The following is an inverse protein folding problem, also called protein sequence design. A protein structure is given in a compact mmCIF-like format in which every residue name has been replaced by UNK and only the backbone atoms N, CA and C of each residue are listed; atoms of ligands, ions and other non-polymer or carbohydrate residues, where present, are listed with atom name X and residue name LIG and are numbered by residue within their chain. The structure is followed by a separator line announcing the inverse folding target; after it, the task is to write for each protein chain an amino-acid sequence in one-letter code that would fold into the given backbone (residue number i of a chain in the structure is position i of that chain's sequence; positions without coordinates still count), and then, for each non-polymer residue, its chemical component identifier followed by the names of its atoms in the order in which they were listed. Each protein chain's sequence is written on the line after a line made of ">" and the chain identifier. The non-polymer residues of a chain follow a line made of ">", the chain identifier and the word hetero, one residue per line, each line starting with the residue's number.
data_IF_918495793929
#
_entry.id   IF_918495793929
#
_cell.length_a   1.000
_cell.length_b   1.000
_cell.length_c   1.000
_cell.angle_alpha   90.00
_cell.angle_beta   90.00
_cell.angle_gamma   90.00
#
_symmetry.space_group_name_H-M   'P 1'
#
loop_
_entity.id
_entity.type
_entity.pdbx_description
1 polymer ?
#
# COMPACT_ATOMS: atom_id res chain seq x y z
N UNK A 1 -75.82 5.13 -1.80
CA UNK A 1 -75.48 6.26 -2.05
C UNK A 1 -74.55 6.70 -0.91
N UNK A 2 -73.19 6.78 -1.07
CA UNK A 2 -72.37 7.40 0.09
C UNK A 2 -70.56 6.18 -0.75
N UNK A 3 -69.57 6.89 -0.66
CA UNK A 3 -68.84 6.45 -2.10
C UNK A 3 -68.02 7.22 -0.95
N UNK A 4 -66.92 6.15 -0.07
CA UNK A 4 -65.82 5.88 0.89
C UNK A 4 -64.63 6.28 -0.51
N UNK A 5 -63.29 6.79 -0.15
CA UNK A 5 -62.16 7.46 -0.78
C UNK A 5 -61.61 6.51 -0.36
N UNK A 6 -60.62 5.90 -1.12
CA UNK A 6 -59.47 4.73 -1.07
C UNK A 6 -58.41 5.60 -1.28
N UNK A 7 -57.75 5.38 0.37
CA UNK A 7 -56.47 5.88 0.98
C UNK A 7 -55.32 4.97 0.82
N UNK A 8 -54.33 4.97 -0.96
CA UNK A 8 -53.20 4.13 -0.68
C UNK A 8 -52.28 5.14 -0.36
N UNK A 9 -51.68 4.85 0.42
CA UNK A 9 -50.50 5.26 0.69
C UNK A 9 -49.61 4.53 -0.05
N UNK A 10 -48.16 5.62 -0.51
CA UNK A 10 -47.06 4.91 -1.25
C UNK A 10 -46.49 4.45 0.33
N UNK A 11 -45.73 3.29 0.05
CA UNK A 11 -44.81 2.70 1.08
C UNK A 11 -43.48 3.48 0.59
N UNK A 12 -43.16 4.16 1.69
CA UNK A 12 -41.43 4.74 1.55
C UNK A 12 -40.63 3.47 1.30
N UNK A 13 -40.18 3.00 0.70
CA UNK A 13 -39.11 2.36 0.30
C UNK A 13 -37.84 2.95 0.90
N UNK A 14 -37.42 2.66 2.01
CA UNK A 14 -36.37 3.06 2.81
C UNK A 14 -35.13 2.55 1.62
N UNK A 15 -34.53 2.95 1.12
CA UNK A 15 -33.32 2.60 0.43
C UNK A 15 -32.17 2.42 1.64
N UNK A 16 -31.65 1.37 2.22
CA UNK A 16 -30.75 1.53 2.87
C UNK A 16 -29.97 2.51 2.13
N UNK A 17 -28.90 2.89 2.34
CA UNK A 17 -27.79 3.25 1.95
C UNK A 17 -26.68 2.30 2.60
N UNK A 18 -26.16 0.80 1.70
CA UNK A 18 -25.16 0.49 2.24
C UNK A 18 -23.63 1.40 2.37
N UNK A 19 -23.64 1.86 3.28
CA UNK A 19 -22.23 2.64 3.73
C UNK A 19 -20.91 1.43 3.42
N UNK A 20 -20.52 1.62 2.12
CA UNK A 20 -19.22 1.35 1.53
C UNK A 20 -18.20 1.37 1.79
N UNK A 21 -17.08 1.18 3.22
CA UNK A 21 -16.13 1.72 3.38
C UNK A 21 -15.22 1.80 2.49
N UNK A 22 -14.66 2.95 2.14
CA UNK A 22 -13.15 2.52 1.22
C UNK A 22 -12.14 2.55 2.42
N UNK A 23 -10.92 1.72 2.11
CA UNK A 23 -9.92 1.79 2.52
C UNK A 23 -8.62 2.19 1.59
N UNK A 24 -7.98 3.80 2.64
CA UNK A 24 -7.25 3.39 2.00
C UNK A 24 -5.73 2.50 3.00
N UNK A 25 -4.48 2.79 2.39
CA UNK A 25 -3.40 2.04 3.13
C UNK A 25 -1.89 2.94 2.85
N UNK A 26 -1.33 2.88 3.96
CA UNK A 26 -0.06 3.45 4.01
C UNK A 26 0.97 3.48 4.50
N UNK A 27 2.01 2.88 3.78
CA UNK A 27 3.30 1.68 4.37
C UNK A 27 3.73 2.51 5.20
N UNK A 28 4.64 1.94 6.70
CA UNK A 28 5.18 2.45 7.70
C UNK A 28 6.44 1.59 7.28
N UNK A 29 7.83 2.67 6.98
CA UNK A 29 8.91 1.74 6.50
C UNK A 29 10.42 1.71 7.85
N UNK A 30 10.99 1.01 7.76
CA UNK A 30 11.75 1.13 8.44
C UNK A 30 13.42 1.99 8.02
N UNK A 31 14.06 2.11 9.14
CA UNK A 31 15.39 2.88 8.43
C UNK A 31 16.37 2.45 6.72
N UNK A 32 15.83 0.91 6.87
CA UNK A 32 16.27 0.33 5.68
C UNK A 32 15.24 0.75 4.52
N UNK A 33 14.58 1.46 4.83
CA UNK A 33 13.35 1.73 3.60
C UNK A 33 12.51 0.07 3.51
N UNK A 34 12.47 -0.72 4.26
CA UNK A 34 11.62 -1.82 3.61
C UNK A 34 10.36 -1.79 5.02
N UNK A 35 9.44 -2.11 3.83
CA UNK A 35 7.86 -2.21 5.14
C UNK A 35 7.97 -2.90 6.61
N UNK A 36 7.67 -2.36 7.08
CA UNK A 36 7.61 -3.20 8.40
C UNK A 36 6.14 -3.03 8.79
N UNK A 37 5.19 -2.23 8.78
CA UNK A 37 3.44 -2.56 8.64
C UNK A 37 2.90 -1.35 8.06
N UNK A 38 1.41 -1.52 7.97
CA UNK A 38 0.58 -0.52 6.86
C UNK A 38 -0.22 0.12 7.96
N UNK A 39 -0.68 1.40 7.78
CA UNK A 39 -1.59 1.86 8.29
C UNK A 39 -3.03 1.91 7.40
N UNK A 40 -4.21 1.65 7.74
CA UNK A 40 -5.22 1.45 6.96
C UNK A 40 -6.45 2.33 7.69
N UNK A 41 -6.98 3.55 6.52
CA UNK A 41 -8.11 4.36 7.17
C UNK A 41 -9.24 4.34 6.32
N UNK A 42 -10.05 4.59 6.85
CA UNK A 42 -11.34 4.77 5.95
C UNK A 42 -11.60 5.63 5.15
N UNK A 43 -11.47 5.87 3.98
CA UNK A 43 -11.99 7.26 3.01
C UNK A 43 -13.13 7.47 3.09
N UNK A 44 -14.38 6.82 3.08
CA UNK A 44 -15.88 6.80 3.09
C UNK A 44 -16.66 7.68 3.80
N UNK A 45 -15.86 8.07 4.87
CA UNK A 45 -16.38 8.97 6.25
C UNK A 45 -15.68 10.26 6.35
N UNK A 46 -16.77 11.24 6.19
CA UNK A 46 -16.41 12.91 6.79
C UNK A 46 -16.10 12.90 8.16
N UNK A 47 -16.31 12.06 8.89
CA UNK A 47 -16.25 11.55 10.20
C UNK A 47 -15.77 10.68 10.86
N UNK A 48 -14.63 10.00 11.69
CA UNK A 48 -14.66 8.68 11.97
C UNK A 48 -15.58 8.16 13.42
N UNK A 49 -16.35 7.23 13.20
CA UNK A 49 -17.40 7.05 14.11
C UNK A 49 -16.67 5.59 14.49
N UNK A 50 -17.23 4.68 15.58
CA UNK A 50 -17.45 3.15 15.95
C UNK A 50 -18.06 2.71 15.23
N UNK A 51 -18.91 2.92 14.18
CA UNK A 51 -19.49 2.34 13.14
C UNK A 51 -18.41 2.08 11.93
N UNK A 52 -17.48 2.98 11.63
CA UNK A 52 -16.58 3.18 10.62
C UNK A 52 -15.66 2.23 11.07
N UNK A 53 -15.18 2.28 11.79
CA UNK A 53 -14.01 2.16 12.60
C UNK A 53 -14.11 0.37 12.45
N UNK A 54 -15.02 -0.10 12.75
CA UNK A 54 -15.97 -1.81 12.53
C UNK A 54 -15.96 -2.49 11.27
N UNK A 55 -16.48 -1.64 10.43
CA UNK A 55 -16.70 -1.72 8.92
C UNK A 55 -15.04 -1.57 8.59
N UNK A 56 -14.96 -0.94 8.45
CA UNK A 56 -13.33 -0.73 7.69
C UNK A 56 -12.54 -2.09 8.61
N UNK A 57 -12.10 -2.52 9.78
CA UNK A 57 -11.78 -3.37 10.09
C UNK A 57 -12.45 -4.58 9.77
N UNK A 58 -13.63 -4.74 9.68
CA UNK A 58 -14.16 -6.00 8.95
C UNK A 58 -14.12 -6.31 7.52
N UNK A 59 -14.50 -5.31 6.75
CA UNK A 59 -13.89 -5.13 5.20
C UNK A 59 -12.77 -5.86 5.16
N UNK A 60 -11.44 -4.71 5.99
CA UNK A 60 -10.44 -5.54 5.76
C UNK A 60 -9.66 -6.91 5.77
N UNK A 61 -10.72 -7.35 6.88
CA UNK A 61 -9.95 -8.98 7.60
C UNK A 61 -10.93 -9.84 6.88
N UNK A 62 -12.45 -9.16 6.76
CA UNK A 62 -13.69 -10.72 5.84
C UNK A 62 -12.81 -10.77 4.96
N UNK A 63 -12.42 -9.87 3.67
CA UNK A 63 -12.72 -9.78 2.31
C UNK A 63 -11.44 -10.41 1.65
N UNK A 64 -10.26 -10.76 2.56
CA UNK A 64 -8.87 -10.86 1.98
C UNK A 64 -8.19 -11.80 3.00
N UNK A 65 -9.07 -12.49 4.28
CA UNK A 65 -8.07 -12.44 5.02
C UNK A 65 -7.22 -11.56 5.74
N UNK A 66 -6.44 -11.73 7.19
CA UNK A 66 -6.00 -11.15 7.27
C UNK A 66 -4.12 -11.14 7.05
N UNK A 67 -3.79 -12.66 6.88
CA UNK A 67 -2.76 -12.65 6.49
C UNK A 67 -2.66 -12.28 5.00
N UNK A 68 -3.74 -12.15 4.28
CA UNK A 68 -3.70 -12.27 2.93
C UNK A 68 -3.42 -10.33 2.68
N UNK A 69 -3.81 -9.93 3.07
CA UNK A 69 -3.71 -8.52 3.48
C UNK A 69 -2.14 -7.66 3.87
N UNK A 70 -1.75 -8.25 4.68
CA UNK A 70 -0.58 -7.71 5.15
C UNK A 70 0.58 -8.37 5.61
N UNK A 71 -0.09 -10.23 5.20
CA UNK A 71 1.29 -11.26 5.69
C UNK A 71 1.68 -11.08 6.74
N UNK A 72 3.19 -10.93 6.92
CA UNK A 72 3.37 -11.11 8.37
C UNK A 72 3.79 -9.63 9.30
N UNK A 73 3.34 -8.35 8.18
CA UNK A 73 3.61 -7.07 8.53
C UNK A 73 2.48 -6.46 9.54
N UNK A 74 3.17 -5.78 10.34
CA UNK A 74 1.53 -4.86 11.54
C UNK A 74 0.63 -4.23 10.51
N UNK A 75 -0.20 -4.02 10.97
CA UNK A 75 -1.48 -3.35 10.83
C UNK A 75 -2.09 -2.24 11.83
N UNK A 76 -1.93 -1.21 11.63
CA UNK A 76 -2.27 0.27 12.02
C UNK A 76 -3.83 0.90 11.90
N UNK A 77 -4.41 0.86 13.23
CA UNK A 77 -6.23 1.10 12.18
C UNK A 77 -6.42 2.34 13.31
N UNK A 78 -6.99 3.64 12.81
CA UNK A 78 -7.37 4.12 13.34
C UNK A 78 -8.61 3.54 14.54
N UNK A 79 -8.53 4.36 15.65
CA UNK A 79 -10.14 4.21 16.14
C UNK A 79 -10.71 5.82 16.86
N UNK A 80 -11.88 5.08 17.43
CA UNK A 80 -12.60 6.09 18.35
C UNK A 80 -12.23 5.39 19.96
N UNK A 81 -12.45 6.63 20.90
CA UNK A 81 -12.89 5.80 22.20
C UNK A 81 -13.77 4.91 22.27
N UNK A 82 -15.26 4.81 21.52
CA UNK A 82 -16.03 4.39 21.72
C UNK A 82 -15.89 2.69 20.77
N UNK A 83 -15.03 2.46 19.62
CA UNK A 83 -14.57 1.20 19.03
C UNK A 83 -14.24 0.85 19.83
N UNK A 84 -12.92 0.91 20.88
CA UNK A 84 -12.45 0.69 21.54
C UNK A 84 -12.51 -0.74 23.07
N UNK A 85 -14.00 -0.50 23.21
CA UNK A 85 -14.71 -0.95 23.31
C UNK A 85 -15.79 -1.83 23.20
N UNK A 86 -15.48 -2.16 21.82
CA UNK A 86 -16.80 -2.45 20.73
C UNK A 86 -16.50 -3.67 20.72
N UNK A 87 -17.91 -4.94 20.77
CA UNK A 87 -17.02 -6.36 21.00
C UNK A 87 -16.92 -6.87 19.19
N UNK A 88 -16.40 -5.59 18.23
CA UNK A 88 -15.66 -6.51 16.76
C UNK A 88 -14.33 -6.37 17.25
N UNK A 89 -13.83 -6.00 18.39
CA UNK A 89 -12.27 -6.26 18.26
C UNK A 89 -12.23 -7.94 18.92
N UNK A 90 -13.28 -8.47 19.41
CA UNK A 90 -13.56 -10.47 19.97
C UNK A 90 -13.09 -10.97 18.32
N UNK A 91 -13.23 -10.29 17.13
CA UNK A 91 -13.46 -11.16 15.82
C UNK A 91 -11.88 -10.81 15.49
N UNK A 92 -10.95 -10.54 15.69
CA UNK A 92 -9.90 -9.98 15.40
C UNK A 92 -8.72 -10.63 15.92
N UNK A 93 -7.46 -11.75 15.21
CA UNK A 93 -6.64 -11.61 15.86
C UNK A 93 -5.77 -10.50 15.92
N UNK A 94 -5.66 -10.40 17.36
CA UNK A 94 -4.73 -8.81 18.03
C UNK A 94 -3.42 -8.83 17.98
N UNK A 95 -2.37 -10.19 17.50
CA UNK A 95 -0.99 -9.74 17.96
C UNK A 95 -0.35 -8.85 16.47
N UNK A 96 -1.33 -9.23 15.14
CA UNK A 96 -0.63 -7.99 14.35
C UNK A 96 -1.58 -6.69 14.04
N UNK A 97 -2.26 -6.51 15.23
CA UNK A 97 -3.25 -5.51 15.06
C UNK A 97 -2.32 -4.03 15.73
N UNK A 98 -2.18 -2.69 15.18
CA UNK A 98 -1.63 -1.72 16.39
C UNK A 98 -3.44 -0.90 16.21
N UNK A 99 -3.44 -0.36 17.54
CA UNK A 99 -4.69 0.53 17.43
C UNK A 99 -4.13 1.75 17.75
N UNK A 100 -4.40 2.80 16.81
CA UNK A 100 -4.19 4.21 17.05
C UNK A 100 -5.25 4.52 17.78
N UNK A 101 -4.61 5.15 18.55
CA UNK A 101 -5.66 5.80 19.73
C UNK A 101 -5.36 7.24 19.71
N UNK A 102 -6.95 7.92 19.54
CA UNK A 102 -6.93 9.66 19.65
C UNK A 102 -6.50 10.19 20.92
N UNK A 103 -6.49 11.19 20.54
CA UNK A 103 -5.92 12.14 22.07
C UNK A 103 -8.04 12.73 22.50
N UNK A 104 -8.02 12.14 23.78
CA UNK A 104 -9.46 12.94 24.23
C UNK A 104 -9.79 13.85 23.88
N UNK A 105 -11.45 13.82 23.76
CA UNK A 105 -12.17 15.23 23.38
C UNK A 105 -11.74 16.48 24.34
N UNK A 106 -11.59 17.23 23.68
CA UNK A 106 -11.67 18.70 23.92
C UNK A 106 -12.22 18.90 24.90
N UNK A 107 -11.75 19.50 26.57
CA UNK A 107 -12.24 19.36 27.39
C UNK A 107 -12.37 18.11 28.26
N UNK A 108 -11.88 17.44 28.10
CA UNK A 108 -11.85 16.05 29.20
C UNK A 108 -11.04 16.20 29.91
N UNK A 109 -11.31 15.68 31.42
CA UNK A 109 -10.51 15.92 32.74
C UNK A 109 -9.43 15.00 32.51
N UNK A 110 -8.63 15.35 33.51
CA UNK A 110 -7.69 14.35 34.45
C UNK A 110 -8.05 13.26 34.49
N UNK A 111 -8.96 12.99 35.20
CA UNK A 111 -10.04 11.77 35.67
C UNK A 111 -10.43 10.58 34.58
N UNK A 112 -10.82 11.16 33.47
CA UNK A 112 -11.29 11.02 32.05
C UNK A 112 -10.48 10.39 31.62
N UNK A 113 -8.92 11.38 30.91
CA UNK A 113 -7.88 10.42 30.67
C UNK A 113 -7.30 9.28 31.17
N UNK A 114 -6.89 9.24 32.55
CA UNK A 114 -6.62 8.28 33.50
C UNK A 114 -7.60 7.08 33.96
N UNK A 115 -8.56 7.20 33.58
CA UNK A 115 -10.13 5.88 33.33
C UNK A 115 -9.61 5.30 32.47
N UNK A 116 -9.37 5.66 31.08
CA UNK A 116 -9.20 5.23 29.62
C UNK A 116 -7.34 3.89 29.90
N UNK A 117 -6.67 4.26 31.00
CA UNK A 117 -5.75 3.29 31.10
C UNK A 117 -6.24 1.73 31.39
N UNK A 118 -7.45 1.88 32.32
CA UNK A 118 -7.99 0.47 32.20
C UNK A 118 -8.49 -0.55 30.93
N UNK A 119 -8.85 0.21 29.83
CA UNK A 119 -9.48 0.06 28.93
C UNK A 119 -8.17 -0.14 28.13
N UNK A 120 -7.17 0.49 27.77
CA UNK A 120 -5.78 0.25 27.54
C UNK A 120 -4.88 -1.31 27.76
N UNK A 121 -5.14 -1.46 28.92
CA UNK A 121 -4.27 -2.19 29.70
C UNK A 121 -5.36 -3.60 29.64
N UNK A 122 -7.15 -3.56 29.70
CA UNK A 122 -7.42 -5.04 28.90
C UNK A 122 -7.21 -5.39 27.81
N UNK A 123 -7.43 -4.38 26.89
CA UNK A 123 -6.68 -4.41 25.28
C UNK A 123 -5.41 -5.17 24.81
N UNK A 124 -4.39 -4.64 25.75
CA UNK A 124 -3.18 -5.26 25.74
C UNK A 124 -2.78 -6.36 26.54
N UNK A 125 -3.64 -7.25 27.19
CA UNK A 125 -3.61 -8.41 27.95
C UNK A 125 -4.06 -9.16 27.12
N UNK A 126 -5.42 -8.68 25.89
CA UNK A 126 -5.14 -9.49 24.73
C UNK A 126 -4.56 -9.43 23.73
N UNK A 127 -3.81 -9.20 23.68
CA UNK A 127 -2.48 -9.04 22.95
C UNK A 127 -2.53 -7.74 21.49
N UNK A 128 -3.01 -6.93 21.83
CA UNK A 128 -3.16 -5.77 20.85
C UNK A 128 -2.25 -4.86 21.39
N UNK A 129 -1.45 -4.33 20.49
CA UNK A 129 -0.26 -2.86 20.52
C UNK A 129 -1.22 -1.74 20.93
N UNK A 130 -0.68 -0.54 21.14
CA UNK A 130 -1.28 0.73 21.13
C UNK A 130 -0.54 1.60 20.97
N UNK A 131 -0.63 2.52 19.35
CA UNK A 131 -0.35 3.71 18.88
C UNK A 131 -0.77 4.86 19.73
N UNK A 132 -0.23 6.10 20.19
CA UNK A 132 -0.59 7.26 20.24
C UNK A 132 0.05 8.07 19.51
N UNK A 133 -0.63 9.13 19.76
CA UNK A 133 0.39 10.53 18.99
C UNK A 133 0.88 11.36 19.62
N UNK A 134 1.45 12.49 19.08
CA UNK A 134 2.56 13.53 19.73
C UNK A 134 1.65 14.14 21.10
N UNK A 135 -0.07 14.14 21.11
CA UNK A 135 -0.55 14.83 22.29
C UNK A 135 0.34 13.76 23.66
N UNK A 136 0.18 12.55 23.53
CA UNK A 136 0.37 11.16 24.82
C UNK A 136 1.65 12.05 25.57
N UNK A 137 2.56 12.97 24.70
CA UNK A 137 3.95 13.48 25.44
C UNK A 137 3.90 14.66 26.17
N UNK A 138 2.57 14.90 26.35
CA UNK A 138 1.96 16.22 27.40
C UNK A 138 1.95 15.52 28.27
N UNK A 139 2.03 16.67 29.39
CA UNK A 139 1.72 16.13 30.91
C UNK A 139 0.43 15.23 31.84
N UNK A 140 -0.72 15.81 30.32
CA UNK A 140 -1.86 15.73 30.97
C UNK A 140 -2.15 14.06 30.59
N UNK A 141 -1.54 13.38 30.04
CA UNK A 141 -1.38 12.10 29.27
C UNK A 141 -0.31 10.98 29.67
N UNK A 142 -0.01 11.26 30.88
CA UNK A 142 1.63 10.89 31.13
C UNK A 142 1.50 9.68 31.73
N UNK A 143 0.37 9.13 32.02
CA UNK A 143 -0.22 8.02 32.87
C UNK A 143 -0.84 7.09 31.65
N UNK A 144 -0.46 7.79 30.56
CA UNK A 144 -0.70 6.46 29.00
C UNK A 144 0.79 5.95 28.19
N UNK A 145 1.78 6.85 28.65
CA UNK A 145 3.21 6.22 28.24
C UNK A 145 3.68 5.13 28.64
N UNK A 146 3.04 4.47 29.62
CA UNK A 146 3.45 2.85 30.18
C UNK A 146 2.74 2.26 29.31
N UNK A 147 1.84 2.48 28.14
CA UNK A 147 0.81 1.55 27.84
C UNK A 147 1.20 1.65 26.18
N UNK A 148 1.85 2.82 25.91
CA UNK A 148 2.46 2.77 24.31
C UNK A 148 3.18 1.82 23.94
N UNK A 149 2.46 1.13 23.08
CA UNK A 149 3.95 0.55 21.79
C UNK A 149 4.29 1.05 20.96
N UNK A 150 3.72 2.58 20.42
CA UNK A 150 3.97 3.34 19.34
C UNK A 150 3.37 4.58 19.92
N UNK A 151 4.61 5.44 19.60
CA UNK A 151 4.48 6.80 19.50
C UNK A 151 4.46 7.75 18.44
N UNK A 152 3.47 7.97 17.54
CA UNK A 152 3.68 8.94 16.37
C UNK A 152 3.57 10.43 16.28
N UNK A 153 4.61 10.69 15.26
CA UNK A 153 5.03 11.87 15.69
C UNK A 153 4.61 13.04 14.29
N UNK A 154 3.69 13.72 14.12
CA UNK A 154 3.44 14.35 12.82
C UNK A 154 4.67 15.10 12.60
N UNK A 155 5.37 15.58 11.38
CA UNK A 155 6.40 16.02 10.88
C UNK A 155 5.70 17.52 10.82
N UNK A 156 4.65 17.65 10.23
CA UNK A 156 3.59 18.93 9.96
C UNK A 156 3.42 20.18 11.02
N UNK A 157 3.21 19.17 12.08
CA UNK A 157 2.37 20.05 13.63
C UNK A 157 3.62 20.26 14.73
N UNK A 158 4.90 19.55 14.26
CA UNK A 158 6.18 19.76 15.26
C UNK A 158 7.40 20.59 14.73
N UNK A 159 7.05 21.68 15.49
CA UNK A 159 8.66 22.56 14.46
C UNK A 159 10.19 21.73 14.99
N UNK A 160 10.97 22.43 14.12
CA UNK A 160 11.82 21.45 13.08
C UNK A 160 12.67 21.75 15.01
N UNK A 161 13.03 22.84 15.12
CA UNK A 161 13.52 23.28 16.49
C UNK A 161 13.43 22.36 18.04
N UNK A 162 12.35 21.79 18.02
CA UNK A 162 11.30 21.02 18.96
C UNK A 162 11.82 19.50 18.65
N UNK A 163 11.78 19.31 17.41
CA UNK A 163 11.96 17.94 17.66
C UNK A 163 12.88 17.37 18.19
N UNK A 164 13.99 17.50 18.44
CA UNK A 164 15.15 17.23 19.20
C UNK A 164 14.58 16.80 21.02
N UNK A 165 13.96 17.85 21.33
CA UNK A 165 13.69 17.57 22.26
C UNK A 165 12.44 16.54 22.90
N UNK A 166 11.67 16.48 21.84
CA UNK A 166 10.44 15.90 22.00
C UNK A 166 10.86 14.29 21.46
N UNK A 167 11.82 14.34 20.84
CA UNK A 167 12.14 12.81 20.27
C UNK A 167 13.15 12.23 21.92
N UNK A 168 13.66 12.84 22.39
CA UNK A 168 14.57 12.39 23.61
C UNK A 168 14.12 12.36 25.17
N UNK A 169 12.28 13.04 24.79
CA UNK A 169 11.52 13.30 25.94
C UNK A 169 10.85 11.82 25.53
N UNK A 170 10.21 11.22 24.30
CA UNK A 170 9.45 10.44 24.44
C UNK A 170 10.92 9.29 24.31
N UNK A 171 11.46 9.22 24.32
CA UNK A 171 12.74 8.06 24.30
C UNK A 171 13.28 7.51 25.55
N UNK A 172 13.33 8.91 26.40
CA UNK A 172 13.33 8.95 27.93
C UNK A 172 12.16 8.20 28.73
N UNK A 173 11.09 8.59 28.54
CA UNK A 173 9.67 8.48 29.44
C UNK A 173 8.61 7.23 28.80
N UNK A 174 9.09 6.58 28.01
CA UNK A 174 8.53 5.23 27.33
C UNK A 174 9.63 4.77 26.28
N UNK A 175 9.07 3.07 26.41
CA UNK A 175 9.75 2.26 25.75
C UNK A 175 8.91 1.80 24.07
N UNK A 176 8.31 3.00 23.74
CA UNK A 176 7.50 2.97 22.62
C UNK A 176 8.28 2.86 21.44
N UNK A 177 8.19 2.08 20.10
CA UNK A 177 8.65 2.74 19.31
C UNK A 177 7.77 4.08 18.38
N UNK A 178 8.83 4.89 18.02
CA UNK A 178 8.50 6.71 17.55
C UNK A 178 8.67 6.29 15.86
N UNK A 179 7.29 6.64 15.55
CA UNK A 179 6.97 6.64 13.94
C UNK A 179 7.00 7.83 14.07
N UNK A 180 8.02 8.45 12.70
CA UNK A 180 8.02 9.78 12.36
C UNK A 180 7.01 9.87 10.99
N UNK A 181 6.14 10.85 10.72
CA UNK A 181 4.77 10.76 9.99
C UNK A 181 4.93 12.11 9.13
N UNK A 182 4.22 11.76 7.92
CA UNK A 182 4.29 12.69 7.07
C UNK A 182 5.74 13.43 6.77
N UNK A 183 6.55 12.30 6.83
CA UNK A 183 7.80 12.64 6.27
C UNK A 183 7.82 13.09 4.93
N UNK A 184 7.99 14.32 4.32
CA UNK A 184 8.01 14.61 3.19
C UNK A 184 9.26 15.41 2.04
N UNK A 185 9.78 15.12 3.17
CA UNK A 185 11.49 15.45 2.22
C UNK A 185 12.67 14.52 3.05
N UNK A 186 13.69 14.60 2.52
CA UNK A 186 15.15 13.83 2.65
C UNK A 186 16.01 14.12 3.82
N UNK A 187 15.79 15.64 4.05
CA UNK A 187 16.09 16.27 5.25
C UNK A 187 15.38 15.74 6.35
N UNK A 188 14.15 15.80 6.09
CA UNK A 188 13.02 15.62 7.59
C UNK A 188 13.50 13.80 7.95
N UNK A 189 13.71 12.80 6.72
CA UNK A 189 13.96 11.71 7.16
C UNK A 189 15.47 11.70 7.83
N UNK A 190 16.29 12.33 7.39
CA UNK A 190 17.69 11.84 7.83
C UNK A 190 17.76 12.63 9.49
N UNK A 191 17.12 13.65 9.21
CA UNK A 191 17.05 14.28 10.68
C UNK A 191 16.35 13.70 11.98
N UNK A 192 15.47 12.96 11.89
CA UNK A 192 14.73 12.07 12.70
C UNK A 192 15.34 10.80 12.82
N UNK A 193 16.06 10.15 11.86
CA UNK A 193 16.96 9.22 12.09
C UNK A 193 18.41 9.49 12.83
N UNK A 194 18.91 10.49 12.80
CA UNK A 194 20.02 10.95 13.34
C UNK A 194 19.31 10.92 14.69
N UNK A 195 18.11 11.46 15.21
CA UNK A 195 18.11 11.33 16.67
C UNK A 195 17.32 10.14 17.07
N UNK A 196 17.82 8.93 16.32
CA UNK A 196 17.40 7.57 16.72
C UNK A 196 16.05 7.01 16.39
N UNK A 197 15.31 7.55 15.61
CA UNK A 197 13.95 7.28 14.87
C UNK A 197 13.88 6.09 14.47
N UNK A 198 13.04 5.02 14.14
CA UNK A 198 13.86 3.80 12.87
C UNK A 198 12.29 3.50 12.60
N UNK A 199 11.29 4.20 12.33
CA UNK A 199 10.28 4.27 11.95
C UNK A 199 9.68 5.07 11.36
N UNK A 200 9.22 4.78 9.90
CA UNK A 200 8.80 6.86 9.17
C UNK A 200 7.77 6.05 8.09
N UNK A 201 6.50 7.18 8.00
CA UNK A 201 5.94 7.36 7.26
C UNK A 201 5.31 8.64 6.43
N UNK A 202 5.34 8.81 5.29
CA UNK A 202 5.48 10.12 4.37
C UNK A 202 5.36 9.91 3.05
N UNK A 203 5.05 10.63 2.40
CA UNK A 203 4.69 10.74 0.86
C UNK A 203 6.20 10.56 0.31
N UNK A 204 7.13 11.15 0.91
CA UNK A 204 9.05 11.33 0.72
C UNK A 204 9.01 10.05 -0.05
N UNK A 205 8.95 8.96 0.38
CA UNK A 205 8.72 7.48 0.05
C UNK A 205 8.28 7.00 -0.89
N UNK A 206 7.41 7.87 -1.60
CA UNK A 206 6.43 7.11 -2.91
C UNK A 206 7.18 8.44 -3.72
N UNK A 207 7.65 9.49 -3.49
CA UNK A 207 8.50 10.28 -4.24
C UNK A 207 9.97 10.10 -5.02
N UNK A 208 9.80 9.96 -6.40
CA UNK A 208 11.39 9.87 -6.87
C UNK A 208 12.41 10.48 -6.65
N UNK A 209 13.61 10.24 -5.62
CA UNK A 209 15.11 10.88 -5.99
C UNK A 209 15.75 10.91 -7.16
N UNK A 210 15.02 12.18 -7.71
CA UNK A 210 15.85 12.35 -9.09
C UNK A 210 17.25 12.54 -8.31
N UNK A 211 18.59 10.99 -9.04
CA UNK A 211 19.79 11.34 -9.25
C UNK A 211 20.04 10.96 -9.63
N UNK A 212 20.79 12.06 -10.20
CA UNK A 212 21.37 12.68 -11.30
C UNK A 212 22.04 11.36 -12.24
N UNK A 213 22.16 10.91 -12.77
CA UNK A 213 23.19 9.81 -13.81
C UNK A 213 23.45 8.78 -12.88
N UNK A 214 22.94 7.51 -12.83
CA UNK A 214 23.67 6.55 -12.29
C UNK A 214 23.56 5.40 -13.63
N UNK A 215 24.31 4.71 -13.40
CA UNK A 215 24.85 3.73 -14.62
C UNK A 215 23.58 2.63 -14.65
N UNK A 216 22.77 2.12 -15.22
CA UNK A 216 21.67 0.69 -14.82
C UNK A 216 22.66 -0.27 -14.31
N UNK A 217 22.18 -1.29 -13.47
CA UNK A 217 23.28 -2.06 -12.63
C UNK A 217 23.01 -3.39 -13.88
N UNK A 218 24.22 -3.98 -13.63
CA UNK A 218 24.47 -5.44 -14.55
C UNK A 218 23.07 -6.02 -14.82
N UNK A 219 22.43 -6.71 -13.46
CA UNK A 219 21.37 -7.66 -13.30
C UNK A 219 20.08 -6.64 -13.80
N UNK A 220 19.81 -5.43 -13.81
CA UNK A 220 18.78 -4.53 -14.28
C UNK A 220 19.02 -4.82 -15.88
N UNK A 221 20.14 -4.56 -16.32
CA UNK A 221 20.38 -4.17 -17.76
C UNK A 221 20.32 -5.78 -18.12
N UNK A 222 20.17 -6.77 -17.82
CA UNK A 222 19.91 -8.34 -18.67
C UNK A 222 18.23 -8.30 -18.38
N UNK A 223 18.02 -7.97 -17.08
CA UNK A 223 16.42 -7.88 -17.05
C UNK A 223 15.64 -6.78 -18.47
N UNK A 224 16.28 -5.73 -18.48
CA UNK A 224 15.77 -4.60 -19.64
C UNK A 224 16.09 -5.54 -21.22
N UNK A 225 17.14 -6.33 -20.79
CA UNK A 225 17.25 -7.02 -22.48
C UNK A 225 16.18 -7.70 -22.78
N UNK A 226 16.02 -8.62 -21.38
CA UNK A 226 14.86 -9.50 -21.37
C UNK A 226 13.48 -8.96 -21.91
N UNK A 227 13.51 -8.01 -21.31
CA UNK A 227 11.91 -7.16 -21.44
C UNK A 227 11.80 -6.85 -23.42
N UNK A 228 13.42 -6.01 -23.23
CA UNK A 228 13.19 -5.76 -25.25
C UNK A 228 13.08 -6.87 -26.01
N UNK A 229 13.53 -8.13 -25.36
CA UNK A 229 13.76 -9.34 -26.47
C UNK A 229 11.78 -10.15 -26.35
N UNK A 230 11.57 -10.14 -25.40
CA UNK A 230 10.35 -10.39 -25.50
C UNK A 230 8.87 -9.76 -25.51
N UNK A 231 9.37 -8.65 -26.30
CA UNK A 231 7.95 -7.44 -26.52
C UNK A 231 8.16 -7.72 -28.02
N UNK A 232 9.60 -7.97 -28.63
CA UNK A 232 10.11 -7.89 -30.02
C UNK A 232 9.93 -9.19 -30.40
N UNK A 233 9.71 -10.33 -29.62
CA UNK A 233 9.06 -11.00 -30.01
C UNK A 233 10.46 -12.38 -30.16
N UNK A 234 10.95 -11.87 -29.94
CA UNK A 234 12.39 -13.18 -30.10
C UNK A 234 11.77 -14.30 -29.54
N UNK A 235 12.77 -15.67 -30.39
CA UNK A 235 12.64 -16.55 -30.32
C UNK A 235 13.33 -17.29 -29.13
N UNK A 236 12.42 -18.06 -28.76
CA UNK A 236 12.49 -18.72 -27.67
C UNK A 236 14.74 -19.47 -27.21
N UNK A 237 14.92 -19.23 -28.08
CA UNK A 237 16.57 -19.97 -28.01
C UNK A 237 17.25 -18.75 -27.63
N UNK A 238 16.93 -17.06 -28.16
CA UNK A 238 17.47 -16.21 -27.83
C UNK A 238 16.98 -15.94 -26.42
N UNK A 239 15.74 -15.56 -26.04
CA UNK A 239 15.26 -15.83 -24.30
C UNK A 239 16.40 -16.71 -23.59
N UNK A 240 16.45 -17.77 -24.04
CA UNK A 240 17.39 -19.00 -23.17
C UNK A 240 19.00 -18.60 -23.11
N UNK A 241 19.41 -17.97 -24.34
CA UNK A 241 20.45 -17.55 -24.24
C UNK A 241 20.93 -16.06 -23.47
N UNK A 242 19.98 -15.63 -23.62
CA UNK A 242 19.64 -13.97 -22.50
C UNK A 242 20.08 -14.77 -21.11
N UNK A 243 18.95 -15.41 -20.61
CA UNK A 243 18.25 -15.90 -19.15
C UNK A 243 19.73 -16.97 -18.59
N UNK A 244 20.47 -17.63 -19.63
CA UNK A 244 22.05 -18.08 -19.26
C UNK A 244 23.17 -17.16 -18.67
N UNK A 245 23.06 -16.21 -19.44
CA UNK A 245 24.01 -14.88 -19.04
C UNK A 245 23.67 -14.49 -17.53
N UNK A 246 22.86 -14.76 -16.60
CA UNK A 246 22.49 -14.19 -15.57
C UNK A 246 22.14 -15.62 -14.83
N UNK A 247 22.80 -16.16 -13.90
CA UNK A 247 22.55 -17.65 -12.61
C UNK A 247 21.62 -17.14 -12.06
N UNK A 248 21.16 -15.93 -11.52
CA UNK A 248 20.06 -15.48 -10.34
C UNK A 248 19.02 -15.37 -11.01
N UNK A 249 18.90 -14.99 -12.15
CA UNK A 249 17.55 -14.42 -13.32
C UNK A 249 17.37 -15.91 -13.52
N UNK A 250 17.90 -16.70 -13.89
CA UNK A 250 17.71 -18.49 -14.63
C UNK A 250 16.81 -19.12 -13.17
N UNK A 251 17.82 -18.68 -11.76
CA UNK A 251 17.62 -19.36 -10.92
C UNK A 251 15.48 -19.02 -10.57
N UNK A 252 15.72 -17.48 -10.61
CA UNK A 252 14.31 -17.43 -10.29
C UNK A 252 13.20 -17.53 -10.91
N UNK A 253 13.51 -17.39 -12.34
CA UNK A 253 12.34 -17.83 -13.47
C UNK A 253 12.18 -19.23 -12.98
N UNK A 254 13.20 -20.36 -12.93
CA UNK A 254 12.43 -22.11 -12.47
C UNK A 254 12.02 -21.64 -11.02
N UNK A 255 12.21 -20.76 -10.29
CA UNK A 255 11.81 -20.85 -9.18
C UNK A 255 10.54 -20.31 -9.04
N UNK A 256 9.82 -19.66 -9.95
CA UNK A 256 8.28 -18.98 -9.79
C UNK A 256 7.95 -19.92 -10.94
N UNK A 257 8.35 -20.42 -11.85
CA UNK A 257 7.50 -20.98 -12.30
C UNK A 257 6.87 -22.26 -11.71
N UNK A 258 7.92 -23.32 -10.59
CA UNK A 258 7.44 -24.34 -10.48
C UNK A 258 7.14 -23.82 -8.78
N UNK A 259 6.59 -22.67 -8.84
CA UNK A 259 5.75 -22.27 -7.21
C UNK A 259 4.35 -22.73 -7.83
N UNK A 260 3.82 -23.02 -6.28
CA UNK A 260 2.18 -23.73 -5.91
C UNK A 260 1.23 -22.60 -7.03
N UNK A 261 1.78 -21.18 -7.15
CA UNK A 261 0.38 -20.56 -8.33
C UNK A 261 0.46 -21.63 -9.21
N UNK A 262 1.32 -22.30 -9.69
CA UNK A 262 1.86 -22.37 -11.51
C UNK A 262 0.21 -23.92 -11.57
N UNK A 263 0.50 -24.29 -10.21
CA UNK A 263 -0.30 -25.70 -10.19
C UNK A 263 0.48 -26.71 -11.31
N UNK A 264 1.25 -27.20 -11.66
CA UNK A 264 1.95 -27.95 -12.22
C UNK A 264 2.53 -28.79 -11.68
N UNK A 265 1.59 -29.98 -12.52
CA UNK A 265 2.29 -31.46 -11.77
C UNK A 265 3.27 -32.09 -12.23
N UNK A 266 4.17 -31.67 -12.58
CA UNK A 266 5.56 -31.85 -12.90
C UNK A 266 6.72 -30.79 -13.13
N UNK A 267 8.01 -30.42 -12.35
CA UNK A 267 8.58 -29.65 -12.17
C UNK A 267 9.45 -29.33 -13.31
N UNK A 268 9.85 -28.41 -13.62
CA UNK A 268 10.48 -27.49 -15.02
C UNK A 268 11.56 -26.98 -14.58
N UNK A 269 12.55 -28.06 -15.47
CA UNK A 269 14.15 -27.85 -14.77
C UNK A 269 14.64 -27.39 -16.38
N UNK A 270 13.92 -26.89 -17.22
CA UNK A 270 14.52 -26.37 -18.30
C UNK A 270 14.20 -25.17 -19.17
N UNK A 271 14.88 -23.81 -18.82
CA UNK A 271 14.62 -22.58 -19.35
C UNK A 271 13.88 -22.45 -20.48
N UNK A 272 13.98 -23.34 -21.74
CA UNK A 272 12.93 -23.34 -22.90
C UNK A 272 12.11 -24.06 -22.35
N UNK A 273 11.68 -25.26 -21.53
CA UNK A 273 9.77 -25.57 -21.08
C UNK A 273 9.38 -23.90 -20.33
N UNK A 274 10.56 -23.76 -19.33
CA UNK A 274 9.77 -22.53 -18.73
C UNK A 274 9.19 -21.42 -19.50
N UNK A 275 9.53 -20.74 -20.65
CA UNK A 275 9.39 -19.81 -21.68
C UNK A 275 8.21 -20.58 -22.09
N UNK A 276 8.09 -21.75 -22.99
CA UNK A 276 7.45 -22.03 -23.49
C UNK A 276 5.73 -22.32 -22.66
N UNK A 277 6.21 -22.77 -21.65
CA UNK A 277 4.71 -22.80 -20.33
C UNK A 277 4.09 -21.54 -20.37
N UNK A 278 5.16 -20.85 -19.47
CA UNK A 278 4.35 -19.29 -19.53
C UNK A 278 4.22 -18.73 -20.81
N UNK A 279 4.59 -18.42 -22.11
CA UNK A 279 4.35 -17.67 -22.85
C UNK A 279 4.84 -15.81 -22.78
N UNK A 280 5.17 -15.67 -23.71
CA UNK A 280 5.48 -13.94 -24.31
C UNK A 280 5.22 -13.14 -23.07
N UNK A 281 4.05 -13.37 -23.22
CA UNK A 281 3.34 -12.76 -21.75
C UNK A 281 3.33 -11.95 -20.59
N UNK A 282 3.05 -13.52 -19.80
CA UNK A 282 3.48 -13.74 -18.73
C UNK A 282 5.07 -13.93 -18.25
N UNK A 283 6.04 -14.02 -19.22
CA UNK A 283 7.27 -14.04 -19.41
C UNK A 283 7.83 -12.12 -19.37
N UNK A 284 7.15 -11.50 -19.61
CA UNK A 284 7.59 -10.18 -19.63
C UNK A 284 6.49 -9.43 -18.24
N UNK A 285 5.77 -9.96 -17.98
CA UNK A 285 5.27 -9.57 -16.86
C UNK A 285 5.79 -9.78 -15.62
N UNK A 286 6.85 -10.97 -15.84
CA UNK A 286 7.18 -11.47 -14.67
C UNK A 286 8.49 -10.67 -14.81
N UNK A 287 9.36 -10.64 -15.61
CA UNK A 287 10.63 -9.59 -15.81
C UNK A 287 10.30 -8.28 -15.29
N UNK A 288 8.78 -7.43 -15.96
CA UNK A 288 8.89 -6.32 -15.33
C UNK A 288 8.53 -6.20 -13.51
N UNK A 289 8.08 -7.38 -13.03
CA UNK A 289 8.03 -7.80 -11.55
C UNK A 289 9.58 -7.58 -10.94
N UNK A 290 10.44 -8.28 -11.98
CA UNK A 290 12.14 -8.83 -10.77
C UNK A 290 12.75 -7.17 -10.66
N UNK A 291 11.97 -6.40 -11.94
CA UNK A 291 13.17 -5.18 -12.54
C UNK A 291 12.60 -3.90 -11.33
N UNK A 292 11.20 -4.39 -10.72
CA UNK A 292 10.46 -3.58 -9.20
C UNK A 292 11.06 -4.20 -8.09
N UNK A 293 11.64 -5.38 -8.29
CA UNK A 293 11.81 -6.40 -6.98
C UNK A 293 13.73 -6.38 -6.62
N UNK A 294 13.94 -5.93 -8.06
CA UNK A 294 15.30 -6.27 -7.98
C UNK A 294 16.43 -5.28 -7.01
N UNK A 295 16.71 -5.91 -5.64
CA UNK A 295 17.90 -5.26 -4.57
C UNK A 295 18.62 -4.31 -5.17
N UNK A 296 18.65 -3.00 -5.25
CA UNK A 296 19.59 -2.48 -5.42
C UNK A 296 20.19 -2.07 -4.98
N UNK A 297 21.49 -1.90 -3.83
CA UNK A 297 21.72 -1.08 -2.84
C UNK A 297 20.73 0.54 -2.44
N UNK A 298 20.76 0.91 -3.24
CA UNK A 298 20.20 2.25 -3.49
C UNK A 298 18.84 2.35 -3.37
N UNK A 299 17.97 1.59 -4.06
CA UNK A 299 16.16 1.93 -4.45
C UNK A 299 15.88 1.05 -2.95
N UNK A 300 14.57 2.15 -2.46
CA UNK A 300 13.53 1.45 -1.18
C UNK A 300 13.17 0.10 -1.31
N UNK A 301 13.09 -1.05 -0.65
CA UNK A 301 11.90 -2.20 -1.08
C UNK A 301 10.77 -1.66 -1.16
N UNK A 302 10.12 -1.00 -0.70
CA UNK A 302 8.58 0.05 -0.55
C UNK A 302 8.48 0.33 -1.62
N UNK A 303 9.76 0.87 -2.63
CA UNK A 303 9.42 1.27 -4.23
C UNK A 303 8.82 0.34 -4.92
N UNK A 304 9.24 -0.71 -4.89
CA UNK A 304 9.04 -2.19 -5.79
C UNK A 304 7.78 -2.66 -5.53
N UNK A 305 7.47 -2.64 -3.85
CA UNK A 305 6.05 -3.26 -3.95
C UNK A 305 4.75 -2.42 -3.61
N UNK A 306 5.49 -1.02 -3.87
CA UNK A 306 4.37 -0.07 -4.18
C UNK A 306 3.88 -0.09 -6.03
N UNK A 307 4.70 -0.38 -6.71
CA UNK A 307 5.05 -0.35 -8.04
C UNK A 307 3.79 -1.96 -8.33
N UNK A 308 4.58 -2.96 -7.83
CA UNK A 308 3.71 -4.07 -7.71
C UNK A 308 1.85 -3.81 -8.03
N UNK A 309 1.68 -3.51 -6.54
CA UNK A 309 0.43 -2.65 -5.93
C UNK A 309 -0.48 -1.72 -7.31
N UNK A 310 0.40 -1.15 -7.41
CA UNK A 310 -0.34 -0.18 -8.56
C UNK A 310 -0.50 -1.10 -10.06
N UNK A 311 0.70 -1.54 -10.15
CA UNK A 311 0.19 -2.41 -11.57
C UNK A 311 -0.94 -3.37 -11.30
N UNK A 312 -0.98 -4.28 -10.45
CA UNK A 312 -2.30 -5.11 -9.93
C UNK A 312 -3.73 -4.23 -9.82
N UNK A 313 -3.14 -3.47 -9.43
CA UNK A 313 -4.76 -2.54 -9.34
C UNK A 313 -5.11 -1.92 -10.29
N UNK A 314 -4.52 -1.58 -11.34
CA UNK A 314 -4.47 -1.28 -13.07
C UNK A 314 -5.19 -1.80 -13.31
N UNK A 315 -4.73 -3.01 -13.43
CA UNK A 315 -5.18 -4.40 -13.91
C UNK A 315 -6.66 -4.55 -13.81
N UNK A 316 -6.92 -4.69 -12.38
CA UNK A 316 -8.11 -4.98 -11.77
C UNK A 316 -9.40 -4.32 -12.34
N UNK A 317 -9.32 -2.92 -12.28
CA UNK A 317 -9.70 -2.15 -12.40
C UNK A 317 -10.27 -1.62 -13.40
N UNK A 318 -8.87 -1.79 -14.99
CA UNK A 318 -9.44 -1.89 -16.05
C UNK A 318 -9.76 -3.65 -17.06
N UNK A 319 -10.04 -4.05 -16.16
CA UNK A 319 -10.58 -5.90 -16.14
C UNK A 319 -12.53 -5.86 -17.03
N UNK A 320 -12.57 -4.81 -16.45
CA UNK A 320 -14.34 -4.43 -17.32
C UNK A 320 -14.77 -3.55 -17.99
N UNK A 321 -13.42 -2.74 -18.40
CA UNK A 321 -13.73 -1.83 -19.34
C UNK A 321 -12.93 -1.36 -20.86
N UNK A 322 -11.57 -2.16 -20.62
CA UNK A 322 -10.81 -2.27 -21.61
C UNK A 322 -10.50 -3.55 -22.39
N UNK A 323 -10.10 -3.68 -23.51
CA UNK A 323 -9.46 -4.82 -24.22
C UNK A 323 -8.40 -5.54 -23.50
N UNK A 324 -8.21 -6.73 -23.31
CA UNK A 324 -7.10 -7.85 -23.14
C UNK A 324 -6.02 -7.07 -23.04
N UNK A 325 -5.66 -6.83 -24.24
CA UNK A 325 -3.75 -5.53 -24.94
C UNK A 325 -4.05 -4.53 -23.72
N UNK A 326 -5.34 -4.02 -23.33
CA UNK A 326 -5.33 -2.80 -22.97
C UNK A 326 -4.93 -2.87 -21.41
N UNK A 327 -5.97 -3.53 -21.04
CA UNK A 327 -5.82 -4.44 -19.48
C UNK A 327 -4.40 -4.86 -18.89
N UNK A 328 -3.65 -5.73 -20.45
CA UNK A 328 -2.19 -6.05 -19.90
C UNK A 328 -0.79 -4.57 -19.77
N UNK A 329 -1.76 -3.82 -20.48
CA UNK A 329 -0.73 -2.43 -20.83
C UNK A 329 -0.94 -1.24 -19.22
N UNK A 330 -2.54 -1.81 -18.78
CA UNK A 330 -2.80 -0.98 -17.55
C UNK A 330 -1.69 -1.46 -16.60
N UNK A 331 -1.69 -2.99 -16.50
CA UNK A 331 -0.71 -3.51 -15.38
C UNK A 331 0.64 -2.86 -15.69
N UNK A 332 1.41 -2.75 -16.51
CA UNK A 332 2.35 -1.96 -17.41
C UNK A 332 2.36 -0.99 -16.79
N UNK A 333 1.58 0.40 -16.75
CA UNK A 333 1.74 1.23 -16.79
C UNK A 333 1.85 1.79 -14.94
N UNK A 334 0.98 1.16 -14.29
CA UNK A 334 1.13 0.78 -12.74
C UNK A 334 1.78 0.44 -12.59
N UNK A 335 2.60 -0.60 -13.37
CA UNK A 335 4.38 -1.10 -12.84
C UNK A 335 5.35 -0.17 -13.25
N UNK A 336 5.33 0.76 -14.03
CA UNK A 336 6.36 1.50 -14.58
C UNK A 336 6.02 2.94 -14.19
N UNK A 337 4.92 3.55 -13.36
CA UNK A 337 4.89 4.38 -12.63
C UNK A 337 6.14 5.11 -11.73
N UNK A 338 6.50 3.93 -10.97
CA UNK A 338 7.99 4.40 -10.40
C UNK A 338 9.11 3.91 -10.66
N UNK A 339 9.02 3.53 -12.43
CA UNK A 339 10.22 3.45 -12.94
C UNK A 339 11.55 4.13 -13.13
N UNK A 340 11.73 5.44 -12.68
CA UNK A 340 12.56 6.68 -12.54
C UNK A 340 12.94 6.42 -11.62
N UNK A 341 12.52 6.32 -10.28
CA UNK A 341 12.93 5.60 -8.68
C UNK A 341 13.15 4.54 -8.35
N UNK A 342 13.08 3.46 -9.45
CA UNK A 342 13.75 2.23 -9.52
C UNK A 342 15.70 2.26 -10.01
N UNK A 343 15.03 2.89 -11.22
CA UNK A 343 16.71 2.97 -11.55
C UNK A 343 17.26 4.23 -11.42
N UNK A 344 17.11 4.96 -10.86
CA UNK A 344 17.28 6.38 -10.22
C UNK A 344 18.07 7.53 -11.74
N UNK A 345 17.21 7.15 -12.92
CA UNK A 345 17.19 8.14 -13.88
C UNK A 345 15.91 8.55 -14.01
N UNK A 346 15.90 9.61 -14.63
CA UNK A 346 14.62 10.26 -15.18
C UNK A 346 13.57 9.90 -16.07
N UNK A 347 12.56 9.34 -15.98
CA UNK A 347 11.29 8.32 -16.39
C UNK A 347 11.72 8.40 -18.14
N UNK A 348 11.31 9.67 -18.45
CA UNK A 348 11.78 10.02 -20.02
C UNK A 348 12.68 8.79 -20.57
N UNK A 349 14.30 9.12 -20.08
CA UNK A 349 15.42 8.17 -20.37
C UNK A 349 14.99 6.25 -20.01
N UNK A 350 14.47 6.59 -18.58
CA UNK A 350 14.10 5.18 -18.42
C UNK A 350 13.16 4.08 -19.24
N UNK A 351 12.00 5.12 -19.77
CA UNK A 351 10.93 4.27 -20.71
C UNK A 351 11.55 3.94 -22.41
N UNK A 352 12.88 5.29 -22.50
CA UNK A 352 13.45 5.17 -24.07
C UNK A 352 14.45 3.66 -23.56
N UNK A 353 14.20 3.19 -22.77
CA UNK A 353 15.47 1.94 -22.32
C UNK A 353 14.65 0.30 -22.80
N UNK A 354 13.14 0.70 -22.57
CA UNK A 354 12.24 -0.61 -22.57
C UNK A 354 11.55 -0.17 -24.16
N UNK A 355 11.02 -1.27 -25.07
CA UNK A 355 10.05 -0.69 -25.94
C UNK A 355 9.01 -0.81 -25.29
N UNK A 356 8.26 0.28 -25.39
CA UNK A 356 6.84 -0.05 -25.07
C UNK A 356 5.69 0.69 -25.65
N UNK A 357 4.12 0.32 -25.76
CA UNK A 357 3.12 1.20 -26.70
C UNK A 357 3.20 2.53 -26.47
N UNK A 358 2.84 3.03 -27.06
CA UNK A 358 2.64 4.56 -27.35
C UNK A 358 1.60 5.34 -25.97
N UNK A 359 0.49 4.14 -25.77
CA UNK A 359 -0.56 4.42 -25.09
C UNK A 359 -0.10 3.94 -23.00
N UNK A 360 1.06 3.45 -23.13
CA UNK A 360 1.64 3.34 -21.94
C UNK A 360 2.95 4.79 -21.89
N UNK A 361 3.57 4.96 -23.00
CA UNK A 361 4.56 6.31 -22.68
C UNK A 361 3.22 7.42 -22.22
N UNK A 362 2.39 7.60 -22.98
CA UNK A 362 1.16 8.70 -23.15
C UNK A 362 1.07 8.80 -21.43
N UNK A 363 0.32 7.89 -21.33
CA UNK A 363 0.02 7.80 -19.72
C UNK A 363 1.08 7.86 -18.54
N UNK A 364 2.68 7.39 -18.89
CA UNK A 364 3.85 7.40 -17.90
C UNK A 364 3.93 9.25 -17.79
N UNK A 365 4.05 9.70 -19.00
CA UNK A 365 4.85 10.98 -19.17
C UNK A 365 3.86 12.55 -19.14
N UNK A 366 2.80 11.70 -20.08
CA UNK A 366 1.76 13.19 -20.34
C UNK A 366 0.81 13.27 -19.29
N UNK A 367 0.23 12.17 -18.68
CA UNK A 367 -0.79 11.64 -18.07
C UNK A 367 -2.32 12.00 -19.13
N UNK A 368 -1.98 11.19 -20.48
CA UNK A 368 -3.22 10.99 -21.25
C UNK A 368 -3.19 9.65 -21.67
N UNK A 369 -4.42 9.66 -22.78
CA UNK A 369 -4.65 8.26 -23.21
C UNK A 369 -5.90 7.81 -22.26
N UNK A 370 -6.31 6.58 -22.69
CA UNK A 370 -7.13 5.72 -22.16
C UNK A 370 -6.33 5.00 -20.95
N UNK A 371 -5.16 4.89 -20.14
CA UNK A 371 -5.13 4.33 -19.33
C UNK A 371 -4.63 5.42 -18.24
N UNK A 372 -4.52 6.82 -18.55
CA UNK A 372 -3.86 7.99 -18.01
C UNK A 372 -5.47 8.18 -16.47
N UNK A 373 -6.25 8.20 -16.98
CA UNK A 373 -7.67 7.91 -15.61
C UNK A 373 -7.45 7.09 -14.39
N UNK A 374 -7.20 5.71 -14.78
CA UNK A 374 -6.56 4.45 -13.92
C UNK A 374 -5.85 4.68 -13.33
N UNK A 375 -4.59 5.36 -13.77
CA UNK A 375 -3.33 5.67 -12.86
C UNK A 375 -3.68 6.75 -12.03
N UNK A 376 -4.60 7.91 -12.30
CA UNK A 376 -4.46 8.50 -11.61
C UNK A 376 -5.36 8.16 -10.26
N UNK A 377 -6.64 7.57 -10.64
CA UNK A 377 -7.48 7.30 -9.79
C UNK A 377 -6.41 6.04 -8.64
N UNK A 378 -5.19 5.47 -9.32
CA UNK A 378 -4.56 4.74 -8.10
C UNK A 378 -3.80 5.63 -7.13
N UNK A 379 -3.43 6.52 -7.99
CA UNK A 379 -2.31 7.73 -7.03
C UNK A 379 -3.36 8.28 -6.10
N UNK A 380 -4.85 8.80 -6.29
CA UNK A 380 -5.13 9.18 -5.64
C UNK A 380 -6.01 8.01 -4.59
N UNK A 381 -6.04 6.93 -4.55
CA UNK A 381 -6.07 5.85 -3.48
C UNK A 381 -4.84 5.96 -2.46
N UNK A 382 -3.74 6.47 -3.11
CA UNK A 382 -2.60 6.31 -2.15
C UNK A 382 -2.34 7.57 -1.68
N UNK A 383 -3.11 8.46 -1.75
CA UNK A 383 -2.68 9.96 -1.95
C UNK A 383 -3.58 10.20 -0.57
N UNK A 384 -4.98 10.04 -0.08
CA UNK A 384 -6.05 10.40 0.26
C UNK A 384 -6.60 11.92 0.05
N UNK A 385 -6.42 12.36 -1.12
CA UNK A 385 -7.04 12.88 -2.38
C UNK A 385 -8.76 12.21 -2.19
N UNK A 386 -9.68 12.67 -1.75
CA UNK A 386 -10.79 12.21 -1.48
C UNK A 386 -12.03 12.61 -2.40
N UNK A 387 -11.60 13.84 -3.34
CA UNK A 387 -12.36 14.74 -3.96
C UNK A 387 -11.84 14.26 -5.58
N UNK A 388 -10.47 14.43 -5.79
CA UNK A 388 -10.18 13.86 -7.08
C UNK A 388 -10.34 11.76 -7.46
N UNK A 389 -10.40 11.48 -5.98
CA UNK A 389 -10.97 10.20 -6.09
C UNK A 389 -11.97 9.84 -6.01
N UNK A 390 -13.41 10.73 -5.94
CA UNK A 390 -14.81 10.85 -6.22
C UNK A 390 -14.85 11.23 -8.06
N UNK A 391 -13.98 12.43 -8.39
CA UNK A 391 -14.17 13.06 -9.54
C UNK A 391 -13.62 11.48 -10.59
N UNK A 392 -12.83 10.87 -10.21
CA UNK A 392 -12.58 9.64 -11.10
C UNK A 392 -13.01 8.35 -10.96
N UNK A 393 -13.40 8.15 -10.14
CA UNK A 393 -14.56 7.18 -9.57
C UNK A 393 -15.73 7.31 -10.84
N UNK A 394 -16.59 8.17 -10.71
CA UNK A 394 -17.68 8.49 -11.68
C UNK A 394 -17.12 8.72 -13.14
N UNK A 395 -16.02 9.61 -13.12
CA UNK A 395 -15.71 9.38 -15.06
C UNK A 395 -15.21 7.94 -15.09
N UNK A 396 -15.10 6.78 -14.40
CA UNK A 396 -14.67 6.01 -15.31
C UNK A 396 -15.65 4.83 -14.69
N UNK A 397 -17.11 5.30 -14.24
CA UNK A 397 -18.58 4.42 -14.02
C UNK A 397 -18.03 3.31 -12.65
N UNK A 398 -16.88 3.68 -11.65
CA UNK A 398 -16.53 2.59 -10.80
C UNK A 398 -17.05 3.61 -9.32
N UNK A 399 -17.85 2.22 -8.90
CA UNK A 399 -18.27 2.45 -7.30
C UNK A 399 -17.23 2.22 -6.88
N UNK A 400 -17.24 2.66 -5.37
CA UNK A 400 -16.28 2.69 -4.05
C UNK A 400 -15.86 1.36 -3.81
N UNK A 401 -16.92 0.63 -3.93
CA UNK A 401 -16.78 -1.07 -3.63
C UNK A 401 -16.02 -1.57 -4.45
N UNK A 402 -16.17 -1.47 -6.02
CA UNK A 402 -14.98 -2.22 -6.84
C UNK A 402 -13.71 -1.40 -6.92
N UNK A 403 -13.77 -0.17 -6.51
CA UNK A 403 -12.25 0.08 -6.03
C UNK A 403 -11.30 -0.42 -4.98
N UNK A 404 -12.45 -0.54 -3.79
CA UNK A 404 -12.10 -1.22 -3.02
C UNK A 404 -11.33 -2.49 -3.18
N UNK A 405 -12.33 -3.58 -3.65
CA UNK A 405 -12.03 -4.71 -3.67
C UNK A 405 -10.94 -5.34 -4.84
N UNK A 406 -10.45 -4.56 -5.90
CA UNK A 406 -9.67 -4.50 -6.46
C UNK A 406 -8.50 -3.77 -5.84
N UNK A 407 -8.22 -2.90 -4.72
CA UNK A 407 -7.05 -2.59 -4.33
C UNK A 407 -6.80 -3.59 -3.09
N UNK A 408 -7.82 -4.23 -2.29
CA UNK A 408 -7.49 -5.12 -1.81
C UNK A 408 -6.57 -6.90 -2.29
N UNK A 409 -7.37 -6.74 -3.30
CA UNK A 409 -7.14 -7.78 -4.23
C UNK A 409 -5.25 -7.76 -4.75
N UNK A 410 -5.28 -6.20 -5.51
CA UNK A 410 -3.93 -5.89 -5.62
C UNK A 410 -3.10 -6.18 -4.06
N UNK A 411 -3.13 -5.86 -3.24
CA UNK A 411 -2.82 -5.22 -1.97
C UNK A 411 -2.17 -7.19 -1.45
N UNK A 412 -3.07 -8.37 -1.38
CA UNK A 412 -3.28 -9.32 -1.28
C UNK A 412 -2.18 -10.46 -2.19
N UNK A 413 -2.11 -9.95 -3.40
CA UNK A 413 -1.67 -10.40 -4.76
C UNK A 413 0.27 -10.21 -4.43
N UNK A 414 0.35 -8.78 -4.04
CA UNK A 414 1.67 -8.44 -3.88
C UNK A 414 2.60 -8.76 -2.67
N UNK A 415 1.84 -9.36 -1.85
CA UNK A 415 2.10 -10.23 -0.87
C UNK A 415 2.61 -11.38 -0.94
N UNK A 416 1.71 -12.08 -1.88
CA UNK A 416 2.97 -13.54 -2.74
C UNK A 416 3.85 -13.26 -3.16
N UNK A 417 4.45 -12.04 -3.34
CA UNK A 417 6.02 -12.29 -4.01
C UNK A 417 6.85 -11.82 -2.73
N UNK A 418 6.52 -11.46 -1.68
CA UNK A 418 7.51 -11.19 -0.98
C UNK A 418 8.02 -12.41 0.24
N UNK A 419 7.08 -13.66 0.01
CA UNK A 419 7.37 -14.74 0.46
C UNK A 419 8.40 -15.71 -0.28
N UNK A 420 8.61 -15.04 -1.54
CA UNK A 420 9.42 -15.66 -2.55
C UNK A 420 10.93 -15.24 -2.86
N UNK A 421 11.23 -14.50 -1.57
CA UNK A 421 12.53 -13.89 -1.70
C UNK A 421 13.18 -14.05 -0.31
#
# INVERSE_FOLDING_TARGET
>A
MSTTPDSTHPAATSTKTEANALVGRQAILNEQREVFGYELFDRSAASFTAASDAALLFNALSYAGAEALVGKKLVFINTTHDSLSGGHLELIAPEKVVLEVPPMPAGSCAFDITTRCGVFGALKERGFRIAFDQHALTKDYASWLPLADFIKLDMMHIKAEQLPAVVQFAQKYTKAHIVAEKVETKEQFECMKALGVKLFQGYWFAKPDVIQAKTVRPNQAVIMQLLNLVRSQGSTAEIEALLKKDPTLSFNLLRFINSAGFGLSIEVTSFRHAVMILGLKKLFRWAALLLTTSRGSDTAPAVGQTAVVRGRLMELLAAEMLTPEEVDNAFIVGMFSLLDSMLGIPMEMALDAVALPQSVRDALLTRTGVLAPFLELTLACEQGDDDNFARLTDALHLSNHQVNWAHLQALAWAETFDDMN
#
